data_IF_244697244171
#
_entry.id   IF_244697244171
#
_cell.length_a   1.000
_cell.length_b   1.000
_cell.length_c   1.000
_cell.angle_alpha   90.00
_cell.angle_beta   90.00
_cell.angle_gamma   90.00
#
_symmetry.space_group_name_H-M   'P 1'
#
loop_
_entity.id
_entity.type
_entity.pdbx_description
1 polymer ?
#
# COMPACT_ATOMS: atom_id res chain seq x y z
N UNK A 1 -1.84 -13.88 6.87
CA UNK A 1 -0.03 -13.71 7.23
C UNK A 1 0.88 -13.12 5.63
N UNK A 2 0.28 -13.54 4.62
CA UNK A 2 1.13 -13.38 3.44
C UNK A 2 0.90 -12.11 2.85
N UNK A 3 -0.50 -11.87 3.14
CA UNK A 3 -1.00 -10.34 2.97
C UNK A 3 -0.03 -9.70 3.44
N UNK A 4 0.32 -9.58 5.24
CA UNK A 4 0.86 -8.46 6.09
C UNK A 4 2.16 -8.42 5.36
N UNK A 5 2.41 -9.16 5.24
CA UNK A 5 4.29 -9.52 4.33
C UNK A 5 4.35 -8.62 3.06
N UNK A 6 3.19 -8.86 2.10
CA UNK A 6 2.88 -8.29 1.03
C UNK A 6 2.74 -6.26 1.27
N UNK A 7 2.42 -6.08 2.64
CA UNK A 7 2.17 -5.03 2.77
C UNK A 7 3.60 -4.25 3.16
N UNK A 8 4.64 -4.78 3.67
CA UNK A 8 6.01 -4.48 3.86
C UNK A 8 6.79 -4.03 2.58
N UNK A 9 6.61 -5.28 1.78
CA UNK A 9 7.53 -4.95 0.42
C UNK A 9 7.15 -4.26 -0.58
N UNK A 10 5.85 -4.13 -0.70
CA UNK A 10 5.09 -3.02 -1.43
C UNK A 10 5.97 -1.65 -1.46
N UNK A 11 5.72 -1.04 -0.37
CA UNK A 11 6.57 0.30 0.14
C UNK A 11 8.24 0.34 -0.51
N UNK A 12 8.73 -0.64 -0.38
CA UNK A 12 10.47 -1.37 -0.97
C UNK A 12 10.02 -1.07 -2.51
N UNK A 13 9.19 -1.53 -2.88
CA UNK A 13 8.80 -1.70 -4.46
C UNK A 13 8.53 0.04 -5.08
N UNK A 14 7.84 0.34 -3.98
CA UNK A 14 7.41 1.68 -5.12
C UNK A 14 8.66 2.95 -4.50
N UNK A 15 9.85 2.85 -3.52
CA UNK A 15 10.76 3.46 -3.68
C UNK A 15 11.56 3.09 -5.02
N UNK A 16 11.81 1.79 -5.36
CA UNK A 16 12.67 1.55 -5.97
C UNK A 16 11.70 2.07 -7.38
N UNK A 17 10.81 2.06 -7.67
CA UNK A 17 10.11 2.54 -8.66
C UNK A 17 10.39 3.78 -9.00
N UNK A 18 10.07 4.45 -7.61
CA UNK A 18 10.46 6.17 -7.76
C UNK A 18 11.92 6.36 -8.39
N UNK A 19 12.57 5.42 -7.59
CA UNK A 19 14.17 5.69 -8.67
C UNK A 19 14.33 5.76 -9.96
N UNK A 20 13.44 4.57 -10.54
CA UNK A 20 13.88 3.80 -12.28
C UNK A 20 12.59 4.97 -12.60
N UNK A 21 11.16 4.71 -12.35
CA UNK A 21 10.53 5.84 -13.33
C UNK A 21 10.67 7.50 -13.23
N UNK A 22 10.63 8.22 -12.22
CA UNK A 22 10.92 9.31 -12.23
C UNK A 22 12.51 9.82 -11.89
N UNK A 23 13.02 9.04 -12.03
CA UNK A 23 14.57 9.32 -11.50
C UNK A 23 14.90 10.38 -10.25
N UNK A 24 14.16 9.88 -9.07
CA UNK A 24 14.34 10.74 -7.64
C UNK A 24 15.53 10.31 -7.42
N UNK A 25 16.50 11.56 -6.81
CA UNK A 25 17.34 11.33 -6.48
C UNK A 25 17.30 10.90 -4.64
N UNK A 26 17.38 10.03 -4.29
CA UNK A 26 17.62 9.54 -2.93
C UNK A 26 19.11 9.85 -2.20
N UNK A 27 18.96 10.40 -1.18
CA UNK A 27 20.07 10.82 0.01
C UNK A 27 20.70 9.51 0.03
N UNK A 28 22.03 9.42 0.36
CA UNK A 28 22.77 8.25 1.10
C UNK A 28 21.86 7.84 2.37
N UNK A 29 21.46 8.71 3.28
CA UNK A 29 20.60 8.40 4.51
C UNK A 29 18.99 7.68 4.12
N UNK A 30 18.83 8.36 3.15
CA UNK A 30 17.39 7.33 2.70
C UNK A 30 17.68 6.04 2.12
N UNK A 31 18.62 5.56 1.05
CA UNK A 31 19.10 4.22 0.73
C UNK A 31 19.38 3.77 2.08
N UNK A 32 20.38 3.97 2.83
CA UNK A 32 20.21 3.30 3.70
C UNK A 32 19.63 2.91 4.69
N UNK A 33 18.18 3.69 4.57
CA UNK A 33 17.10 3.40 5.22
C UNK A 33 16.13 2.41 4.83
N UNK A 34 16.55 2.27 3.17
CA UNK A 34 16.02 1.54 2.32
C UNK A 34 16.71 -0.53 2.18
N UNK A 35 17.86 0.27 2.83
CA UNK A 35 18.72 -1.09 2.63
C UNK A 35 18.39 -1.89 4.27
N UNK A 36 18.05 -1.40 5.20
CA UNK A 36 17.72 -1.74 6.49
C UNK A 36 16.01 -2.72 6.67
N UNK A 37 15.15 -1.63 5.81
CA UNK A 37 14.24 -2.00 5.57
C UNK A 37 14.20 -3.41 5.25
N UNK A 38 14.75 -3.63 3.41
CA UNK A 38 15.36 -5.03 2.76
C UNK A 38 15.75 -5.77 3.51
N UNK A 39 16.64 -5.69 4.57
CA UNK A 39 16.99 -6.36 5.27
C UNK A 39 15.97 -7.49 6.32
N UNK A 40 15.34 -6.47 7.06
CA UNK A 40 14.12 -6.36 7.52
C UNK A 40 13.40 -7.59 7.15
N UNK A 41 12.59 -7.13 5.87
CA UNK A 41 11.53 -7.41 5.26
C UNK A 41 12.30 -9.45 4.54
N UNK A 42 13.62 -9.41 4.53
CA UNK A 42 14.56 -10.63 3.79
C UNK A 42 14.28 -11.36 5.31
N UNK A 43 15.06 -11.10 6.73
CA UNK A 43 14.48 -11.44 7.97
C UNK A 43 13.16 -12.31 7.84
N UNK A 44 11.92 -11.26 7.48
CA UNK A 44 10.77 -12.33 7.99
C UNK A 44 10.57 -12.54 6.99
N UNK A 45 11.07 -13.04 5.73
CA UNK A 45 11.13 -13.83 4.30
C UNK A 45 11.34 -14.91 4.63
N UNK A 46 12.59 -15.31 5.13
CA UNK A 46 13.33 -16.43 5.36
C UNK A 46 12.83 -17.15 7.14
N UNK A 47 12.32 -16.37 7.86
CA UNK A 47 11.87 -17.23 8.36
C UNK A 47 10.37 -17.40 8.36
N UNK A 48 9.73 -17.32 7.47
CA UNK A 48 8.61 -18.04 6.51
C UNK A 48 8.58 -18.97 6.06
N UNK A 49 10.48 -19.46 5.71
CA UNK A 49 10.57 -20.28 5.08
C UNK A 49 9.65 -20.49 4.20
N UNK A 50 9.39 -19.94 3.24
CA UNK A 50 8.55 -19.84 1.60
C UNK A 50 8.95 -18.67 1.69
N UNK A 51 8.55 -19.12 -0.49
CA UNK A 51 9.12 -17.44 -1.03
C UNK A 51 7.44 -17.09 -1.30
N UNK A 52 7.45 -15.12 -0.71
CA UNK A 52 5.78 -14.40 -0.47
C UNK A 52 5.63 -14.25 -2.15
N UNK A 53 5.36 -14.95 -3.16
CA UNK A 53 5.36 -15.19 -4.28
C UNK A 53 3.67 -13.72 -4.75
N UNK A 54 3.10 -14.05 -4.12
CA UNK A 54 1.59 -13.12 -4.27
C UNK A 54 1.86 -12.11 -3.16
N UNK A 55 2.35 -11.79 -2.30
CA UNK A 55 3.08 -10.92 -1.88
C UNK A 55 4.29 -9.84 -2.60
N UNK A 56 4.61 -10.47 -3.58
CA UNK A 56 5.89 -9.73 -4.52
C UNK A 56 4.84 -9.30 -5.34
N UNK A 57 3.95 -10.22 -6.24
CA UNK A 57 3.44 -9.66 -7.40
C UNK A 57 1.97 -8.74 -6.84
N UNK A 58 1.75 -8.77 -6.37
CA UNK A 58 0.81 -7.63 -5.34
C UNK A 58 1.90 -6.20 -5.17
N UNK A 59 2.88 -6.49 -4.61
CA UNK A 59 3.58 -5.05 -4.59
C UNK A 59 4.23 -4.81 -5.87
N UNK A 60 4.60 -5.59 -7.13
CA UNK A 60 4.97 -5.29 -8.30
C UNK A 60 3.53 -4.58 -9.02
N UNK A 61 2.39 -5.32 -8.94
CA UNK A 61 1.37 -4.74 -9.10
C UNK A 61 0.59 -3.69 -9.52
N UNK A 62 0.90 -3.16 -7.72
CA UNK A 62 0.45 -2.13 -7.10
C UNK A 62 0.79 -0.60 -7.38
N UNK A 63 2.59 -1.39 -7.49
CA UNK A 63 3.29 0.12 -7.22
C UNK A 63 3.39 0.19 -8.95
N UNK A 64 3.25 -0.76 -10.19
CA UNK A 64 3.32 -0.15 -11.34
C UNK A 64 2.00 0.64 -11.37
N UNK A 65 0.50 0.54 -10.90
CA UNK A 65 -0.60 1.06 -10.74
C UNK A 65 -0.18 2.75 -10.46
N UNK A 66 0.42 2.41 -9.15
CA UNK A 66 1.00 3.87 -8.79
C UNK A 66 1.96 5.01 -9.50
N UNK A 67 2.58 3.98 -10.24
CA UNK A 67 3.40 4.92 -11.24
C UNK A 67 2.79 5.41 -12.79
N UNK A 68 1.58 4.34 -13.13
CA UNK A 68 0.54 4.85 -14.24
C UNK A 68 -0.14 6.06 -13.77
N UNK A 69 -0.80 5.62 -12.67
CA UNK A 69 -1.34 7.49 -11.67
C UNK A 69 -0.72 8.25 -11.54
N UNK A 70 0.38 8.14 -11.15
CA UNK A 70 1.54 9.76 -11.27
C UNK A 70 1.93 9.85 -12.77
N UNK A 71 1.57 9.24 -13.94
CA UNK A 71 2.17 9.73 -14.97
C UNK A 71 0.81 9.91 -15.85
N UNK A 72 -0.40 9.90 -15.40
CA UNK A 72 -1.50 9.70 -16.10
C UNK A 72 -2.12 11.13 -16.32
N UNK A 73 -2.33 11.00 -17.42
CA UNK A 73 -2.68 12.97 -17.87
C UNK A 73 -4.06 13.25 -17.00
N UNK A 74 -5.02 12.02 -16.79
CA UNK A 74 -6.24 12.26 -16.45
C UNK A 74 -6.58 12.66 -14.83
N UNK A 75 -7.60 13.46 -14.31
CA UNK A 75 -7.52 13.87 -13.05
C UNK A 75 -7.56 12.34 -12.53
N UNK A 76 -7.33 12.57 -10.77
CA UNK A 76 -7.70 11.34 -10.13
C UNK A 76 -9.11 10.87 -10.14
N UNK A 77 -9.81 11.54 -10.24
CA UNK A 77 -11.49 11.40 -10.22
C UNK A 77 -11.70 10.71 -11.56
N UNK A 78 -11.59 11.13 -12.72
CA UNK A 78 -11.59 10.67 -13.97
C UNK A 78 -10.75 9.56 -14.46
N UNK A 79 -9.78 9.48 -13.87
CA UNK A 79 -9.13 7.76 -13.97
C UNK A 79 -9.70 7.10 -13.59
N UNK A 80 -10.02 7.31 -12.25
CA UNK A 80 -10.82 5.80 -11.44
C UNK A 80 -12.18 5.59 -11.96
N UNK A 81 -12.82 6.84 -12.34
CA UNK A 81 -14.13 6.71 -13.62
C UNK A 81 -13.74 5.74 -14.31
N UNK A 82 -13.10 6.08 -15.24
CA UNK A 82 -12.49 5.24 -16.60
C UNK A 82 -12.07 3.64 -15.97
N UNK A 83 -11.15 3.27 -14.88
CA UNK A 83 -10.99 2.37 -14.99
C UNK A 83 -12.28 1.47 -14.31
N UNK A 84 -13.06 1.92 -13.41
CA UNK A 84 -14.22 1.29 -13.29
C UNK A 84 -15.39 1.18 -14.24
N UNK A 85 -15.35 2.21 -15.40
CA UNK A 85 -16.26 1.85 -16.10
C UNK A 85 -15.40 0.86 -17.04
N UNK A 86 -14.02 0.72 -17.42
CA UNK A 86 -13.68 -0.76 -18.30
C UNK A 86 -14.22 -1.94 -17.56
N UNK A 87 -14.13 -1.65 -16.04
CA UNK A 87 -14.12 -2.99 -15.38
C UNK A 87 -15.64 -3.55 -15.36
N UNK A 88 -16.23 -2.48 -14.81
CA UNK A 88 -18.18 -2.59 -15.47
C UNK A 88 -19.04 -3.25 -16.30
N UNK A 89 -18.46 -4.03 -17.00
CA UNK A 89 -19.08 -4.67 -18.19
C UNK A 89 -18.64 -6.44 -17.71
N UNK A 90 -17.61 -6.41 -17.04
CA UNK A 90 -16.98 -7.89 -16.57
C UNK A 90 -17.46 -7.96 -15.43
N UNK A 91 -17.45 -6.81 -14.59
CA UNK A 91 -18.11 -7.07 -12.95
C UNK A 91 -19.82 -6.99 -12.89
N UNK A 92 -20.58 -6.42 -13.97
CA UNK A 92 -22.09 -6.98 -14.32
C UNK A 92 -22.39 -7.98 -15.12
N UNK A 93 -21.46 -8.83 -15.68
CA UNK A 93 -21.84 -9.90 -16.38
C UNK A 93 -21.65 -11.14 -15.02
N UNK A 94 -20.46 -11.13 -14.28
CA UNK A 94 -20.39 -11.59 -12.70
C UNK A 94 -21.36 -11.61 -12.06
N UNK A 95 -21.99 -10.07 -12.00
CA UNK A 95 -23.19 -10.00 -10.92
C UNK A 95 -23.99 -10.80 -11.14
N UNK A 96 -24.45 -10.69 -12.67
CA UNK A 96 -25.53 -11.64 -13.11
C UNK A 96 -25.35 -13.12 -13.45
N UNK A 97 -24.18 -13.57 -13.64
CA UNK A 97 -24.38 -15.00 -13.03
C UNK A 97 -24.31 -15.15 -11.54
N UNK A 98 -23.82 -14.54 -10.72
CA UNK A 98 -24.34 -15.12 -9.49
C UNK A 98 -25.91 -14.29 -9.40
N UNK A 99 -26.49 -13.84 -9.83
CA UNK A 99 -28.06 -13.82 -9.78
C UNK A 99 -28.76 -15.33 -10.45
N UNK A 100 -28.40 -15.34 -11.56
CA UNK A 100 -29.09 -16.77 -12.19
C UNK A 100 -28.72 -18.18 -11.44
N UNK A 101 -27.41 -18.15 -10.97
CA UNK A 101 -26.91 -19.68 -10.10
C UNK A 101 -27.32 -19.38 -8.78
N UNK A 102 -28.17 -18.25 -8.33
CA UNK A 102 -29.08 -18.04 -7.18
C UNK A 102 -27.83 -17.86 -5.56
N UNK A 103 -26.71 -17.53 -6.01
CA UNK A 103 -25.29 -17.26 -4.84
C UNK A 103 -25.49 -15.29 -4.62
N UNK A 104 -26.19 -14.56 -5.08
CA UNK A 104 -26.45 -13.60 -5.38
C UNK A 104 -26.72 -13.16 -3.83
N UNK A 105 -25.97 -12.57 -2.93
CA UNK A 105 -26.11 -12.15 -1.85
C UNK A 105 -26.95 -10.35 -1.47
N UNK A 106 -26.80 -9.86 -2.75
CA UNK A 106 -26.74 -8.53 -3.03
C UNK A 106 -28.24 -8.62 -2.94
N UNK A 107 -29.56 -7.68 -1.87
CA UNK A 107 -30.25 -7.32 -1.61
C UNK A 107 -31.32 -9.47 -1.49
N UNK A 108 -30.57 -10.42 -1.05
CA UNK A 108 -31.34 -11.30 -0.60
C UNK A 108 -30.71 -12.15 0.49
N UNK A 109 -29.72 -11.60 0.97
CA UNK A 109 -29.01 -11.96 2.28
C UNK A 109 -29.46 -10.58 3.40
N UNK A 110 -30.75 -10.32 3.20
CA UNK A 110 -31.03 -9.05 4.02
C UNK A 110 -30.96 -7.55 4.15
N UNK A 111 -31.10 -6.63 4.73
CA UNK A 111 -31.12 -5.60 4.54
C UNK A 111 -29.57 -4.96 4.88
N UNK A 112 -29.01 -5.36 6.22
CA UNK A 112 -28.12 -5.00 6.76
C UNK A 112 -26.69 -5.75 5.63
N UNK A 113 -26.87 -6.81 5.01
CA UNK A 113 -26.36 -7.22 4.27
C UNK A 113 -25.93 -6.41 2.94
N UNK A 114 -26.96 -6.06 2.52
CA UNK A 114 -27.32 -4.92 1.29
C UNK A 114 -26.60 -3.36 1.48
N UNK A 115 -26.99 -3.33 3.06
CA UNK A 115 -25.87 -1.55 3.19
C UNK A 115 -24.81 -2.01 3.41
N UNK A 116 -23.94 -3.16 4.25
CA UNK A 116 -22.66 -3.49 4.08
C UNK A 116 -22.40 -3.43 2.59
N UNK A 117 -22.53 -4.11 1.91
CA UNK A 117 -21.99 -3.95 0.29
C UNK A 117 -22.08 -2.54 -0.39
N UNK A 118 -23.14 -2.06 -0.29
CA UNK A 118 -22.98 -0.31 -1.25
C UNK A 118 -22.04 0.28 0.21
N UNK A 119 -21.84 0.24 1.18
CA UNK A 119 -20.63 0.91 2.34
C UNK A 119 -19.62 0.20 1.63
N UNK A 120 -19.09 -0.75 1.45
CA UNK A 120 -17.94 -1.34 0.69
C UNK A 120 -17.32 -0.82 -0.58
N UNK A 121 -18.43 -0.41 -1.31
CA UNK A 121 -18.17 0.21 -2.55
C UNK A 121 -17.55 1.88 -1.92
N UNK A 122 -18.05 2.53 -1.08
CA UNK A 122 -17.58 4.01 -0.48
C UNK A 122 -16.61 3.78 -0.05
N UNK A 123 -16.29 3.00 0.88
CA UNK A 123 -15.10 2.60 1.58
C UNK A 123 -13.64 2.16 0.78
N UNK A 124 -13.87 1.60 -0.47
CA UNK A 124 -13.01 1.71 -1.25
C UNK A 124 -12.78 2.73 -2.01
N UNK A 125 -13.39 3.28 -2.36
CA UNK A 125 -13.35 4.22 -3.69
C UNK A 125 -12.96 5.42 -2.95
N UNK A 126 -12.98 6.07 -1.57
CA UNK A 126 -12.69 7.04 -0.99
C UNK A 126 -10.97 7.01 -1.07
N UNK A 127 -10.54 5.93 0.02
CA UNK A 127 -9.16 5.61 0.26
C UNK A 127 -8.71 5.93 -1.36
N UNK A 128 -9.16 4.99 -2.22
CA UNK A 128 -8.02 4.95 -3.85
C UNK A 128 -8.58 6.58 -4.51
N UNK A 129 -9.13 7.49 -4.16
CA UNK A 129 -9.38 8.74 -5.00
C UNK A 129 -8.54 9.68 -4.04
N UNK A 130 -8.11 9.51 -2.50
CA UNK A 130 -7.39 10.39 -1.89
C UNK A 130 -5.72 9.93 -1.92
N UNK A 131 -5.46 8.51 -2.43
CA UNK A 131 -4.29 7.84 -2.40
C UNK A 131 -3.62 8.60 -3.98
N UNK A 132 -4.92 8.87 -5.07
CA UNK A 132 -4.35 9.05 -6.48
C UNK A 132 -3.88 10.49 -6.38
N UNK A 133 -4.85 10.95 -5.67
CA UNK A 133 -4.99 12.21 -5.46
C UNK A 133 -3.50 13.17 -4.92
N UNK A 134 -3.18 12.17 -3.48
CA UNK A 134 -1.98 12.39 -2.91
C UNK A 134 -0.25 11.81 -3.54
N UNK A 135 -0.97 10.91 -4.12
CA UNK A 135 0.57 10.12 -4.84
C UNK A 135 1.01 11.00 -6.15
N UNK A 136 0.17 11.67 -6.68
CA UNK A 136 0.84 13.39 -7.76
C UNK A 136 1.26 14.30 -7.21
N UNK A 137 1.09 14.53 -5.94
CA UNK A 137 1.28 15.69 -5.44
C UNK A 137 2.68 15.65 -4.67
N UNK A 138 3.01 14.81 -4.44
CA UNK A 138 4.54 13.66 -3.49
C UNK A 138 5.17 13.20 -4.07
N UNK A 139 6.56 12.98 -4.27
CA UNK A 139 7.50 11.80 -4.40
C UNK A 139 7.11 10.23 -4.09
N UNK A 140 7.27 9.51 -4.77
CA UNK A 140 6.85 8.57 -5.14
C UNK A 140 7.81 7.72 -3.73
N UNK A 141 8.65 8.10 -3.19
CA UNK A 141 9.37 6.96 -2.86
C UNK A 141 8.84 7.91 -1.10
N UNK A 142 8.28 8.95 -0.86
CA UNK A 142 7.72 9.26 0.12
C UNK A 142 6.20 8.51 0.22
N UNK A 143 5.59 8.08 -1.23
CA UNK A 143 4.23 7.65 -1.20
C UNK A 143 4.70 6.42 -0.13
N UNK A 144 5.90 5.35 -0.57
CA UNK A 144 6.06 4.08 -0.21
C UNK A 144 6.32 3.83 0.79
N UNK A 145 6.67 5.17 1.90
CA UNK A 145 7.29 5.08 2.84
C UNK A 145 6.00 5.29 3.89
N UNK A 146 5.05 5.88 3.54
CA UNK A 146 3.87 6.59 4.23
C UNK A 146 2.89 5.39 4.40
N UNK A 147 2.99 4.32 3.51
CA UNK A 147 2.27 2.88 2.92
C UNK A 147 2.62 2.08 4.35
N UNK A 148 4.05 1.79 4.68
CA UNK A 148 4.43 1.45 6.21
C UNK A 148 3.11 1.65 7.28
N UNK A 149 2.50 2.52 7.00
CA UNK A 149 1.64 3.17 8.30
C UNK A 149 0.65 1.63 8.20
N UNK A 150 0.08 1.28 6.90
CA UNK A 150 -1.47 0.15 6.99
C UNK A 150 -0.12 -0.96 8.07
N UNK A 151 1.28 -1.72 6.96
CA UNK A 151 1.17 -2.81 8.19
C UNK A 151 1.83 -2.33 9.92
N UNK A 152 1.64 -1.26 10.11
CA UNK A 152 1.99 -0.69 11.71
C UNK A 152 0.47 -0.76 12.07
N UNK A 153 -0.09 -0.38 11.01
CA UNK A 153 -1.81 -0.79 12.10
C UNK A 153 -2.51 -1.80 12.09
N UNK A 154 -1.97 -2.92 10.93
CA UNK A 154 -2.37 -4.20 11.10
C UNK A 154 -2.03 -4.99 12.25
N UNK A 155 -0.21 -4.81 12.61
CA UNK A 155 0.09 -5.29 13.63
C UNK A 155 -0.31 -4.66 14.86
N UNK A 156 -0.44 -3.37 15.35
CA UNK A 156 -1.36 -3.08 16.36
C UNK A 156 -3.04 -3.49 16.50
N UNK A 157 -3.89 -3.65 15.84
CA UNK A 157 -4.70 -4.61 15.86
C UNK A 157 -4.44 -5.92 15.79
N UNK A 158 -3.87 -6.61 15.50
CA UNK A 158 -2.98 -7.93 15.58
C UNK A 158 -2.70 -8.09 17.11
N UNK A 159 -2.10 -7.16 17.67
CA UNK A 159 -1.64 -7.39 19.16
C UNK A 159 -2.78 -7.20 20.12
N UNK A 160 -3.01 -5.70 19.75
CA UNK A 160 -4.31 -5.14 21.09
C UNK A 160 -5.72 -5.55 20.77
N UNK A 161 -6.24 -6.10 19.72
CA UNK A 161 -7.52 -6.13 19.14
C UNK A 161 -7.81 -8.06 19.73
N UNK A 162 -6.89 -7.95 18.43
CA UNK A 162 -7.07 -9.78 18.24
C UNK A 162 -6.15 -10.75 18.94
N UNK A 163 -5.68 -10.05 19.90
CA UNK A 163 -4.76 -10.91 21.01
C UNK A 163 -3.32 -12.20 19.86
N UNK A 164 -3.48 -11.84 18.64
CA UNK A 164 -2.66 -12.72 18.49
C UNK A 164 -1.39 -13.26 18.92
N UNK A 165 -1.11 -14.83 18.82
CA UNK A 165 0.25 -15.12 19.56
C UNK A 165 1.45 -14.36 18.73
N UNK A 166 2.10 -13.63 19.68
CA UNK A 166 3.15 -12.81 18.97
C UNK A 166 4.69 -13.25 19.20
N UNK A 167 5.56 -13.97 18.11
CA UNK A 167 6.57 -14.37 18.19
C UNK A 167 7.78 -13.34 18.05
N UNK A 168 8.88 -13.72 18.77
CA UNK A 168 10.57 -12.89 18.93
C UNK A 168 10.64 -12.96 17.34
N UNK A 169 10.60 -13.67 16.85
CA UNK A 169 10.78 -12.84 14.77
C UNK A 169 10.10 -11.98 14.46
N UNK A 170 8.87 -12.12 14.71
CA UNK A 170 7.88 -11.10 14.06
C UNK A 170 8.35 -9.41 14.67
N UNK A 171 8.70 -9.64 16.46
CA UNK A 171 8.76 -8.28 16.63
C UNK A 171 10.16 -7.82 16.08
N UNK A 172 11.26 -8.66 16.32
CA UNK A 172 12.45 -8.32 15.48
C UNK A 172 12.02 -7.16 14.19
N UNK A 173 11.36 -8.01 13.01
CA UNK A 173 11.60 -7.71 11.99
C UNK A 173 10.51 -6.48 11.98
N UNK A 174 9.76 -6.20 12.84
CA UNK A 174 8.75 -4.42 12.68
C UNK A 174 9.94 -3.66 13.16
N UNK A 175 10.54 -4.40 14.16
CA UNK A 175 11.18 -3.06 15.15
C UNK A 175 12.54 -2.54 14.35
N UNK A 176 12.63 -3.42 13.25
CA UNK A 176 13.88 -2.93 12.19
C UNK A 176 13.17 -1.88 10.97
N UNK A 177 11.95 -2.45 10.59
CA UNK A 177 11.59 -1.81 9.50
C UNK A 177 10.69 -0.25 10.36
N UNK A 178 10.46 -0.52 11.65
CA UNK A 178 10.48 0.99 12.36
C UNK A 178 11.54 1.59 12.76
N UNK A 179 12.63 1.35 12.46
CA UNK A 179 13.83 1.81 12.88
C UNK A 179 14.13 2.68 11.51
N UNK A 180 14.19 1.70 10.48
CA UNK A 180 14.06 2.53 8.94
C UNK A 180 13.29 3.57 8.61
N UNK A 181 11.98 3.50 9.34
CA UNK A 181 11.72 4.54 8.70
C UNK A 181 11.81 5.76 9.37
N UNK A 182 12.29 5.55 11.20
CA UNK A 182 12.76 6.40 11.73
C UNK A 182 13.69 7.41 11.46
N UNK A 183 14.47 6.56 10.31
CA UNK A 183 15.66 7.38 9.83
C UNK A 183 15.54 8.01 8.88
N UNK A 184 14.75 7.20 8.06
CA UNK A 184 14.36 8.15 6.55
C UNK A 184 13.51 9.18 7.18
N UNK A 185 12.70 9.31 7.56
CA UNK A 185 11.66 10.32 8.09
C UNK A 185 12.50 11.56 8.75
N UNK A 186 13.33 11.34 9.72
CA UNK A 186 14.40 12.26 10.49
C UNK A 186 15.25 12.98 9.14
N UNK A 187 15.85 12.19 8.41
CA UNK A 187 16.71 13.04 7.08
C UNK A 187 16.01 13.38 6.39
N UNK A 188 14.40 13.17 5.93
CA UNK A 188 13.24 14.12 5.32
C UNK A 188 12.96 15.17 5.89
N UNK A 189 13.18 15.46 7.30
CA UNK A 189 12.52 16.52 7.89
C UNK A 189 13.68 17.51 8.12
N UNK A 190 15.05 16.98 8.62
CA UNK A 190 15.61 17.97 8.65
C UNK A 190 16.67 18.29 7.49
N UNK A 191 16.46 18.16 6.04
CA UNK A 191 16.72 18.21 4.99
C UNK A 191 15.75 19.59 4.63
N UNK A 192 14.55 19.16 4.47
CA UNK A 192 13.73 20.06 4.44
C UNK A 192 13.24 21.37 5.16
N UNK A 193 14.08 21.46 6.59
CA UNK A 193 14.32 22.32 7.00
C UNK A 193 15.57 23.03 6.96
N UNK A 194 16.44 22.51 5.93
CA UNK A 194 17.80 23.06 5.87
C UNK A 194 17.24 23.84 4.40
N UNK A 195 17.04 23.92 3.30
CA UNK A 195 16.78 24.04 2.43
C UNK A 195 15.44 25.46 2.31
N UNK A 196 14.41 24.92 3.19
CA UNK A 196 13.96 26.61 3.65
C UNK A 196 14.11 27.62 4.21
N UNK A 197 15.25 26.69 4.79
CA UNK A 197 16.11 28.21 5.78
C UNK A 197 16.88 28.43 5.18
N UNK A 198 17.39 27.89 3.87
CA UNK A 198 18.56 28.74 2.60
C UNK A 198 17.70 29.96 1.81
N UNK A 199 16.14 29.19 1.81
CA UNK A 199 15.35 29.88 0.94
C UNK A 199 14.97 31.33 1.71
N UNK A 200 14.93 31.96 2.45
CA UNK A 200 14.27 32.69 3.75
C UNK A 200 15.54 33.72 3.76
#
# INVERSE_FOLDING_TARGET
VETSLGYFVNPLVNVVMGVLFFRERLRVGQWTAVFIAFVGVLFLTLGYGQLPWIALTLALTFSFYGVLRKKAPLNSLEGLSLETAVLFPFAFGYLLYLQVSGQAMFAHAGWVTTLLLVLAGAVTAVPLLLFAAGARRIHFSTVGLLQYIAPTMQFSLGVFLYHEPFTTQRLIGFSVIWLALLLYSVDGVRNGRKLRLQSA
#
